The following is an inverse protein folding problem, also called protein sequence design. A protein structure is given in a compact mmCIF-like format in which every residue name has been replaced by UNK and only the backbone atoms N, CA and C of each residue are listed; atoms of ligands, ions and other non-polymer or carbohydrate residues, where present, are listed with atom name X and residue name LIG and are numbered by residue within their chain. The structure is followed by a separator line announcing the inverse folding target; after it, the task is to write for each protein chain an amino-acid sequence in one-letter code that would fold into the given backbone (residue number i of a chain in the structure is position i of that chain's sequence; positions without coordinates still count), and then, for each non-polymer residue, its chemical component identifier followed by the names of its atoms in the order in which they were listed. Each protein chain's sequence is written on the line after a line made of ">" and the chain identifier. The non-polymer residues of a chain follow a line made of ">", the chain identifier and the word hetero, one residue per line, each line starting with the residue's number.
data_IF_264623879860
#
_entry.id   IF_264623879860
#
_cell.length_a   1.000
_cell.length_b   1.000
_cell.length_c   1.000
_cell.angle_alpha   90.00
_cell.angle_beta   90.00
_cell.angle_gamma   90.00
#
_symmetry.space_group_name_H-M   'P 1'
#
loop_
_entity.id
_entity.type
_entity.pdbx_description
1 polymer ?
#
# COMPACT_ATOMS: atom_id res chain seq x y z
N UNK A 1 2.41 -33.69 53.13
CA UNK A 1 1.22 -33.75 53.23
C UNK A 1 0.65 -31.84 52.96
N UNK A 2 1.15 -31.29 54.26
CA UNK A 2 0.87 -30.03 54.69
C UNK A 2 1.50 -28.98 53.80
N UNK A 3 2.64 -29.09 53.36
CA UNK A 3 3.84 -27.80 53.08
C UNK A 3 3.34 -27.64 51.55
N UNK A 4 2.63 -28.84 51.19
CA UNK A 4 2.03 -28.79 49.45
C UNK A 4 0.57 -27.55 49.94
N UNK A 5 -0.15 -27.65 50.91
CA UNK A 5 -1.57 -27.69 51.29
C UNK A 5 -1.16 -25.86 51.78
N UNK A 6 -0.37 -25.37 52.61
CA UNK A 6 0.26 -23.81 52.69
C UNK A 6 0.73 -22.74 51.05
N UNK A 7 1.53 -23.63 50.27
CA UNK A 7 1.69 -23.37 49.65
C UNK A 7 0.52 -22.81 47.94
N UNK A 8 -0.30 -23.99 48.04
CA UNK A 8 -1.60 -24.01 47.32
C UNK A 8 -2.78 -22.96 48.19
N UNK A 9 -2.82 -22.55 49.53
CA UNK A 9 -3.76 -21.61 50.18
C UNK A 9 -3.20 -20.06 49.98
N UNK A 10 -1.54 -19.95 50.25
CA UNK A 10 -0.23 -18.90 49.82
C UNK A 10 -0.62 -18.49 48.48
N UNK A 11 -1.20 -19.44 47.58
CA UNK A 11 -1.43 -19.57 46.03
C UNK A 11 -2.46 -18.69 45.86
N UNK A 12 -3.60 -18.92 46.34
CA UNK A 12 -4.36 -18.31 46.19
C UNK A 12 -5.07 -17.08 46.78
N UNK A 13 -4.12 -16.80 47.78
CA UNK A 13 -4.42 -15.95 48.78
C UNK A 13 -3.48 -14.76 47.72
N UNK A 14 -2.69 -15.03 46.59
CA UNK A 14 -1.84 -14.27 45.42
C UNK A 14 -2.68 -13.45 43.99
N UNK A 15 -4.20 -14.66 44.28
CA UNK A 15 -4.85 -14.12 43.23
C UNK A 15 -6.48 -13.43 43.53
N UNK A 16 -6.38 -13.29 44.48
CA UNK A 16 -7.85 -12.67 44.62
C UNK A 16 -7.56 -11.26 44.65
N UNK A 17 -5.96 -10.04 44.55
CA UNK A 17 -5.79 -8.90 43.86
C UNK A 17 -5.63 -9.08 42.81
N UNK A 18 -5.92 -9.55 41.91
CA UNK A 18 -5.76 -9.30 40.39
C UNK A 18 -7.38 -8.85 39.92
N UNK A 19 -8.96 -9.05 40.66
CA UNK A 19 -9.88 -9.17 39.73
C UNK A 19 -10.25 -7.37 39.85
N UNK A 20 -9.42 -6.16 40.35
CA UNK A 20 -9.67 -5.23 40.47
C UNK A 20 -9.72 -3.78 38.99
N UNK A 21 -8.95 -4.98 38.16
CA UNK A 21 -8.80 -3.63 36.80
C UNK A 21 -9.59 -4.43 35.65
N UNK A 22 -10.37 -5.11 36.23
CA UNK A 22 -11.11 -5.66 34.29
C UNK A 22 -12.89 -5.70 35.20
N UNK A 23 -13.39 -4.98 33.60
CA UNK A 23 -14.97 -5.13 33.64
C UNK A 23 -15.58 -5.40 32.85
N UNK A 24 -16.52 -6.39 32.45
CA UNK A 24 -17.47 -6.70 31.37
C UNK A 24 -18.28 -5.48 31.04
N UNK A 25 -18.53 -5.15 29.98
CA UNK A 25 -19.82 -4.31 29.63
C UNK A 25 -20.32 -4.67 28.37
N UNK A 26 -21.48 -4.41 28.72
CA UNK A 26 -22.56 -4.29 27.26
C UNK A 26 -23.17 -3.39 27.01
N UNK A 27 -23.20 -3.15 25.95
CA UNK A 27 -23.94 -2.03 25.36
C UNK A 27 -24.05 -1.96 23.89
N UNK A 28 -24.61 -1.21 22.80
CA UNK A 28 -25.17 -1.02 21.66
C UNK A 28 -24.16 -0.67 20.36
N UNK A 29 -23.09 -0.69 21.01
CA UNK A 29 -21.60 0.28 20.31
C UNK A 29 -20.66 0.24 21.75
N UNK A 30 -19.33 -0.59 20.48
CA UNK A 30 -18.24 -0.21 21.31
C UNK A 30 -17.92 0.87 21.80
N UNK A 31 -17.86 1.94 21.91
CA UNK A 31 -17.60 3.19 22.26
C UNK A 31 -18.82 3.68 23.65
N UNK A 32 -20.05 2.97 23.12
CA UNK A 32 -21.04 3.05 24.75
C UNK A 32 -20.34 2.56 25.98
N UNK A 33 -19.53 0.77 24.97
CA UNK A 33 -19.28 0.24 26.23
C UNK A 33 -17.95 0.49 27.12
N UNK A 34 -17.16 1.26 26.14
CA UNK A 34 -15.51 2.04 27.10
C UNK A 34 -16.28 3.18 27.61
N UNK A 35 -16.64 3.72 27.62
CA UNK A 35 -17.41 5.26 28.05
C UNK A 35 -17.37 5.00 29.71
N UNK A 36 -18.68 3.50 29.80
CA UNK A 36 -19.25 3.31 31.04
C UNK A 36 -17.88 1.97 31.66
N UNK A 37 -17.03 1.29 30.77
CA UNK A 37 -15.81 1.07 31.66
C UNK A 37 -15.21 2.04 32.18
N UNK A 38 -14.99 2.85 31.42
CA UNK A 38 -13.94 4.34 32.24
C UNK A 38 -14.73 5.09 33.36
N UNK A 39 -16.00 5.16 33.01
CA UNK A 39 -16.55 5.74 34.59
C UNK A 39 -16.60 4.70 35.78
N UNK A 40 -16.92 3.31 35.72
CA UNK A 40 -16.79 2.34 36.38
C UNK A 40 -15.01 1.93 36.88
N UNK A 41 -14.07 2.09 36.09
CA UNK A 41 -12.82 1.73 36.55
C UNK A 41 -12.37 3.44 36.77
N UNK A 42 -12.55 4.22 37.15
CA UNK A 42 -12.33 5.59 37.40
C UNK A 42 -11.07 6.08 36.49
N UNK A 43 -10.86 5.67 35.13
CA UNK A 43 -9.82 5.89 34.51
C UNK A 43 -10.00 6.24 32.95
N UNK A 44 -9.17 6.90 32.38
CA UNK A 44 -9.27 7.71 31.21
C UNK A 44 -9.53 6.76 29.83
N UNK A 45 -10.47 6.92 29.04
CA UNK A 45 -10.65 5.88 27.99
C UNK A 45 -8.93 5.89 27.22
N UNK A 46 -8.35 6.27 27.07
CA UNK A 46 -6.78 6.32 26.73
C UNK A 46 -5.68 4.97 27.23
N UNK A 47 -6.05 4.76 28.79
CA UNK A 47 -6.01 3.54 29.83
C UNK A 47 -6.33 2.44 29.79
N UNK A 48 -7.58 2.07 28.88
CA UNK A 48 -8.05 0.84 28.94
C UNK A 48 -7.96 0.30 27.46
N UNK A 49 -7.67 -0.89 27.66
CA UNK A 49 -7.80 -2.05 26.62
C UNK A 49 -8.93 -2.63 26.44
N UNK A 50 -9.51 -3.27 25.14
CA UNK A 50 -10.39 -4.47 25.63
C UNK A 50 -10.52 -5.03 24.55
N UNK A 51 -11.37 -6.35 24.95
CA UNK A 51 -11.49 -7.57 24.28
C UNK A 51 -12.76 -7.89 24.47
N UNK A 52 -13.26 -8.19 21.88
CA UNK A 52 -14.74 -8.23 21.82
C UNK A 52 -15.13 -10.07 22.14
N UNK A 53 -15.76 -10.04 23.32
CA UNK A 53 -16.17 -11.31 23.77
C UNK A 53 -17.39 -11.53 22.53
N UNK A 54 -18.38 -10.96 22.36
CA UNK A 54 -19.59 -11.14 21.55
C UNK A 54 -19.73 -9.88 21.06
N UNK A 55 -19.51 -10.20 19.34
CA UNK A 55 -19.93 -8.85 18.32
C UNK A 55 -21.57 -8.47 18.14
N UNK A 56 -21.75 -7.04 18.17
CA UNK A 56 -22.98 -6.73 18.19
C UNK A 56 -23.28 -7.00 16.73
N UNK A 57 -24.50 -7.45 16.35
CA UNK A 57 -25.03 -7.26 15.19
C UNK A 57 -27.00 -6.66 15.06
N UNK A 58 -27.18 -5.85 14.19
CA UNK A 58 -28.47 -5.46 13.95
C UNK A 58 -28.91 -5.77 12.85
N UNK A 59 -30.09 -6.11 13.10
CA UNK A 59 -31.00 -6.61 12.10
C UNK A 59 -32.20 -5.76 11.50
N UNK A 60 -33.09 -5.65 11.03
CA UNK A 60 -34.67 -5.08 11.09
C UNK A 60 -35.83 -5.17 11.91
N UNK A 61 -35.10 -6.85 12.53
CA UNK A 61 -36.12 -6.75 13.77
C UNK A 61 -35.49 -7.40 15.08
N UNK A 62 -34.27 -7.27 14.82
CA UNK A 62 -33.38 -7.64 16.82
C UNK A 62 -32.33 -6.76 16.48
N UNK A 63 -31.20 -6.44 17.76
CA UNK A 63 -30.23 -5.96 17.96
C UNK A 63 -29.29 -6.64 18.99
N UNK A 64 -28.66 -7.22 18.61
CA UNK A 64 -27.83 -7.96 19.55
C UNK A 64 -26.83 -6.84 20.28
N UNK A 65 -26.35 -6.39 21.49
CA UNK A 65 -25.70 -5.68 21.30
C UNK A 65 -23.85 -6.35 21.55
N UNK A 66 -23.29 -5.39 21.54
CA UNK A 66 -21.66 -5.95 21.65
C UNK A 66 -21.26 -5.82 23.53
N UNK A 67 -20.45 -7.41 23.93
CA UNK A 67 -20.39 -8.12 24.93
C UNK A 67 -18.77 -7.83 25.36
N UNK A 68 -18.24 -6.83 26.04
CA UNK A 68 -16.64 -6.51 25.85
C UNK A 68 -16.17 -6.84 27.27
N UNK A 69 -15.00 -7.23 27.54
CA UNK A 69 -14.26 -7.08 28.59
C UNK A 69 -13.03 -6.17 28.38
N UNK A 70 -13.12 -5.39 29.54
CA UNK A 70 -12.23 -3.81 29.52
C UNK A 70 -11.65 -4.24 30.60
N UNK A 71 -10.12 -3.49 30.33
CA UNK A 71 -8.90 -3.74 31.66
C UNK A 71 -8.03 -2.13 31.75
N UNK A 72 -7.87 -2.22 32.35
CA UNK A 72 -6.32 -0.89 32.21
C UNK A 72 -5.20 -1.46 31.85
N UNK A 73 -4.97 -0.41 30.95
CA UNK A 73 -3.57 -0.78 30.37
C UNK A 73 -2.22 -0.48 31.41
N UNK A 74 -1.36 -1.53 31.57
CA UNK A 74 -0.32 -1.33 32.30
C UNK A 74 0.66 -0.26 31.60
N UNK A 75 1.57 0.28 32.43
CA UNK A 75 2.77 1.56 32.36
C UNK A 75 2.97 0.91 31.45
N UNK A 76 3.65 0.23 31.00
CA UNK A 76 4.70 -0.96 30.01
C UNK A 76 4.44 -0.49 28.95
N UNK A 77 3.03 -0.80 28.46
CA UNK A 77 2.78 -0.67 27.47
C UNK A 77 2.57 0.09 26.53
N UNK A 78 2.33 1.72 27.06
CA UNK A 78 1.54 3.14 26.72
C UNK A 78 2.31 3.66 25.77
N UNK A 79 3.45 3.33 24.98
CA UNK A 79 4.00 3.77 23.65
C UNK A 79 4.45 2.77 22.65
N UNK A 80 3.78 1.73 22.27
CA UNK A 80 3.59 1.01 21.25
C UNK A 80 2.41 1.67 20.33
N UNK A 81 2.38 2.32 19.40
CA UNK A 81 1.42 2.08 18.06
C UNK A 81 0.39 2.84 18.09
N UNK A 82 1.34 4.34 18.38
CA UNK A 82 0.00 5.50 18.05
C UNK A 82 -0.26 5.36 15.89
N UNK A 83 1.02 4.82 15.27
CA UNK A 83 0.33 4.56 13.76
C UNK A 83 -0.18 3.66 13.64
N UNK A 84 -0.57 2.25 14.36
CA UNK A 84 -1.12 1.21 13.91
C UNK A 84 -2.67 1.72 14.49
N UNK A 85 -2.90 2.67 15.40
CA UNK A 85 -4.04 2.88 16.01
C UNK A 85 -4.90 3.52 14.40
N UNK A 86 -4.13 4.39 13.76
CA UNK A 86 -4.70 5.39 12.97
C UNK A 86 -5.18 4.37 11.95
N UNK A 87 -4.90 2.87 11.47
CA UNK A 87 -4.80 2.70 10.45
C UNK A 87 -6.00 1.45 10.51
N UNK A 88 -5.84 1.29 12.02
CA UNK A 88 -7.46 0.25 12.34
C UNK A 88 -8.39 1.05 12.14
N UNK A 89 -8.45 2.75 12.85
CA UNK A 89 -9.95 3.00 12.59
C UNK A 89 -10.34 3.18 11.22
N UNK A 90 -9.54 2.84 10.16
CA UNK A 90 -10.12 3.40 8.61
C UNK A 90 -10.44 5.16 8.28
N UNK A 91 -9.89 6.07 8.83
CA UNK A 91 -9.86 7.25 8.89
C UNK A 91 -8.87 8.02 8.38
N UNK A 92 -8.80 7.74 7.14
CA UNK A 92 -7.72 8.68 5.92
C UNK A 92 -8.12 10.35 6.28
N UNK A 93 -7.04 10.98 6.29
CA UNK A 93 -6.80 12.40 6.00
C UNK A 93 -7.86 13.57 6.05
N UNK A 94 -9.28 13.30 7.25
CA UNK A 94 -10.40 13.78 7.60
C UNK A 94 -10.77 14.26 9.07
N UNK A 95 -9.92 14.28 9.47
CA UNK A 95 -10.23 14.97 11.30
C UNK A 95 -8.56 15.91 11.57
N UNK A 96 -8.79 17.31 10.89
CA UNK A 96 -7.81 18.30 11.11
C UNK A 96 -8.55 19.66 12.40
N UNK A 97 -7.87 19.64 13.59
CA UNK A 97 -7.62 21.04 14.15
C UNK A 97 -8.61 20.64 15.20
N UNK A 98 -10.23 20.90 15.34
CA UNK A 98 -10.11 21.22 16.37
C UNK A 98 -10.34 20.29 17.39
N UNK A 99 -10.78 19.22 17.60
CA UNK A 99 -10.83 18.24 18.34
C UNK A 99 -9.02 17.50 19.07
N UNK A 100 -8.56 17.70 18.34
CA UNK A 100 -6.92 17.25 18.60
C UNK A 100 -6.42 18.08 19.99
N UNK A 101 -6.73 19.56 19.97
CA UNK A 101 -5.98 20.66 21.03
C UNK A 101 -6.51 20.18 22.00
N UNK A 102 -7.93 19.56 22.18
CA UNK A 102 -8.06 19.35 23.65
C UNK A 102 -7.50 17.73 24.07
N UNK A 103 -7.01 16.62 23.31
CA UNK A 103 -6.50 15.55 23.32
C UNK A 103 -4.48 15.80 24.18
N UNK A 104 -4.08 17.16 23.41
CA UNK A 104 -2.85 16.90 23.83
C UNK A 104 -2.49 17.96 25.12
N UNK A 105 -3.45 18.58 25.90
CA UNK A 105 -3.04 19.53 26.81
C UNK A 105 -3.46 19.23 28.53
N UNK A 106 -2.51 19.49 29.29
CA UNK A 106 -3.08 18.74 30.47
C UNK A 106 -4.40 19.54 31.13
N UNK A 107 -5.18 18.67 31.44
CA UNK A 107 -6.21 18.71 32.40
C UNK A 107 -5.70 20.02 33.39
N UNK A 108 -4.68 20.13 34.17
CA UNK A 108 -4.39 20.41 35.06
C UNK A 108 -3.47 21.19 35.14
N UNK A 109 -2.65 22.05 34.79
CA UNK A 109 -1.57 22.68 34.79
C UNK A 109 -1.08 24.34 35.13
N UNK A 110 -0.39 24.26 36.33
CA UNK A 110 0.19 25.71 37.23
C UNK A 110 0.81 26.90 35.99
N UNK A 111 0.01 27.93 36.01
CA UNK A 111 1.39 28.33 35.49
C UNK A 111 2.50 28.37 35.37
N UNK A 112 3.67 29.35 33.95
CA UNK A 112 4.50 28.92 33.89
C UNK A 112 5.20 30.41 33.38
N UNK A 113 6.47 30.30 34.29
CA UNK A 113 7.31 31.43 33.51
C UNK A 113 8.55 31.34 32.71
N UNK A 114 8.42 31.60 31.63
CA UNK A 114 9.26 31.72 30.52
C UNK A 114 10.33 32.97 30.32
N UNK A 115 11.44 33.20 30.47
CA UNK A 115 12.57 33.81 30.31
C UNK A 115 13.37 34.24 29.33
N UNK A 116 12.83 34.48 28.15
CA UNK A 116 13.76 34.57 26.65
C UNK A 116 14.60 35.83 26.52
N UNK A 117 15.88 35.27 26.28
CA UNK A 117 17.27 36.72 26.48
C UNK A 117 17.32 36.40 24.79
N UNK A 118 17.21 37.65 24.03
CA UNK A 118 17.22 37.95 22.72
C UNK A 118 18.35 39.33 22.45
N UNK A 119 18.57 39.64 21.03
CA UNK A 119 19.65 40.95 21.11
C UNK A 119 18.81 41.98 21.48
N UNK A 120 17.34 41.63 20.79
CA UNK A 120 16.68 42.98 21.07
C UNK A 120 15.93 43.25 22.80
N UNK A 121 16.33 42.43 23.45
CA UNK A 121 16.27 42.39 24.79
C UNK A 121 15.66 41.23 25.87
N UNK A 122 15.40 41.73 27.31
CA UNK A 122 15.02 40.22 28.09
C UNK A 122 13.27 40.30 27.71
N UNK A 123 12.71 39.28 27.90
CA UNK A 123 11.69 39.12 27.77
C UNK A 123 10.72 37.73 28.68
N UNK A 124 9.55 38.44 29.03
CA UNK A 124 9.16 37.66 30.10
C UNK A 124 7.81 37.03 29.64
N UNK A 125 7.50 35.79 29.47
CA UNK A 125 6.28 35.64 29.32
C UNK A 125 6.26 34.52 30.46
N UNK A 126 4.51 35.20 30.55
CA UNK A 126 3.53 34.38 31.59
C UNK A 126 2.40 33.83 30.99
N UNK A 127 2.42 32.36 31.48
CA UNK A 127 0.99 31.34 31.03
C UNK A 127 0.31 31.10 32.13
N UNK A 128 -0.73 31.55 31.37
CA UNK A 128 -2.05 30.69 32.91
C UNK A 128 -2.22 29.33 33.37
N UNK A 129 -2.43 29.31 34.37
CA UNK A 129 -2.88 27.85 34.49
C UNK A 129 -3.81 27.31 33.52
N UNK A 130 -3.88 26.18 34.06
CA UNK A 130 -4.87 25.15 33.08
C UNK A 130 -5.75 24.26 33.85
N UNK A 131 -7.04 24.94 34.17
CA UNK A 131 -7.97 23.90 35.09
C UNK A 131 -7.49 24.28 36.82
N UNK A 132 -7.57 23.85 37.47
CA UNK A 132 -7.02 24.07 38.50
C UNK A 132 -5.63 24.13 39.27
N UNK A 133 -4.65 24.52 37.87
CA UNK A 133 -3.26 25.19 38.27
C UNK A 133 -3.40 26.44 39.29
N UNK A 134 -2.20 26.09 39.87
CA UNK A 134 -2.17 27.45 40.19
C UNK A 134 -1.25 28.65 39.80
N UNK A 135 -1.76 29.73 39.80
CA UNK A 135 -1.44 31.06 38.62
C UNK A 135 0.17 31.82 39.57
N UNK A 136 0.71 31.91 38.59
CA UNK A 136 2.20 32.06 38.88
C UNK A 136 2.05 33.88 39.74
N UNK A 137 2.65 33.47 41.08
CA UNK A 137 3.22 34.97 41.88
C UNK A 137 4.63 35.20 41.45
N UNK A 138 4.30 36.59 41.49
CA UNK A 138 5.28 37.49 41.60
C UNK A 138 7.03 37.12 42.27
N UNK A 139 6.69 36.42 43.16
CA UNK A 139 8.16 35.78 43.59
C UNK A 139 8.74 34.89 43.08
N UNK A 140 8.15 33.65 42.24
CA UNK A 140 8.18 32.67 41.64
C UNK A 140 8.77 33.64 40.23
N UNK A 141 8.31 34.37 39.04
CA UNK A 141 8.51 35.66 38.13
C UNK A 141 10.14 35.82 38.65
N UNK A 142 10.42 36.58 40.12
CA UNK A 142 11.58 37.26 40.60
C UNK A 142 12.28 36.02 40.16
N UNK A 143 12.25 35.11 41.05
CA UNK A 143 13.32 33.61 41.62
C UNK A 143 13.85 33.23 40.30
N UNK A 144 12.83 33.01 39.25
CA UNK A 144 12.92 32.80 37.77
C UNK A 144 13.74 33.55 36.72
N UNK A 145 13.61 35.07 37.29
CA UNK A 145 14.67 36.13 36.63
C UNK A 145 15.78 35.79 37.35
N UNK A 146 16.37 35.78 38.22
CA UNK A 146 17.53 35.42 39.18
C UNK A 146 18.48 34.48 38.78
N UNK A 147 17.33 33.24 38.72
CA UNK A 147 17.93 31.84 37.96
C UNK A 147 18.18 31.73 36.74
N UNK A 148 18.26 32.81 35.83
CA UNK A 148 18.17 32.83 34.49
C UNK A 148 19.07 34.17 34.24
N UNK A 149 19.96 34.37 35.58
CA UNK A 149 20.82 35.64 35.30
C UNK A 149 20.48 36.82 35.34
N UNK A 150 19.49 37.27 35.10
CA UNK A 150 19.01 38.26 35.11
C UNK A 150 18.81 39.43 35.84
N UNK A 151 19.50 40.43 36.00
CA UNK A 151 20.20 41.73 37.43
C UNK A 151 19.10 42.50 36.71
N UNK A 152 19.36 43.07 35.74
CA UNK A 152 18.57 44.06 34.92
C UNK A 152 17.10 44.32 34.32
N UNK A 153 16.49 44.53 35.22
CA UNK A 153 14.80 44.83 34.54
C UNK A 153 14.07 45.44 35.17
N UNK A 154 12.99 46.13 34.60
CA UNK A 154 11.80 46.62 35.03
C UNK A 154 10.70 46.23 35.73
N UNK A 155 10.97 46.44 37.19
CA UNK A 155 10.07 45.16 38.55
C UNK A 155 8.33 46.17 37.80
N UNK A 156 8.00 46.94 37.42
CA UNK A 156 6.80 47.91 37.27
C UNK A 156 6.21 46.70 36.34
N UNK A 157 7.20 46.41 35.16
CA UNK A 157 6.79 45.72 33.97
C UNK A 157 6.66 44.29 34.46
N UNK A 158 7.53 43.77 35.25
CA UNK A 158 7.22 42.40 36.01
C UNK A 158 5.95 42.02 36.40
N UNK A 159 5.60 42.72 37.35
CA UNK A 159 4.06 42.94 37.95
C UNK A 159 3.19 42.90 37.24
N UNK A 160 2.90 44.03 35.93
CA UNK A 160 2.12 43.75 34.95
C UNK A 160 2.03 42.51 34.44
N UNK A 161 3.33 42.01 33.52
CA UNK A 161 3.45 40.85 33.05
C UNK A 161 2.63 39.68 33.76
N UNK A 162 3.21 39.32 34.79
CA UNK A 162 2.51 38.46 36.10
C UNK A 162 1.11 38.30 36.20
N UNK A 163 0.60 39.65 36.18
CA UNK A 163 -0.76 40.32 37.18
C UNK A 163 -1.94 40.20 35.16
N UNK A 164 -1.40 39.95 34.23
CA UNK A 164 -2.03 40.03 32.93
C UNK A 164 -2.10 38.59 32.45
N UNK A 165 -1.25 37.76 32.55
CA UNK A 165 -0.77 36.59 31.96
C UNK A 165 -1.00 36.38 30.80
N UNK A 166 -0.66 36.83 29.82
CA UNK A 166 -1.40 37.30 28.31
C UNK A 166 -0.66 35.96 27.62
N UNK A 167 0.45 35.45 28.17
CA UNK A 167 0.46 33.90 27.39
C UNK A 167 2.10 34.56 26.16
N UNK A 168 2.31 36.39 25.84
CA UNK A 168 3.18 36.85 24.99
C UNK A 168 4.13 37.33 25.28
N UNK A 169 5.34 37.60 24.57
CA UNK A 169 6.52 37.74 25.17
C UNK A 169 6.80 39.30 25.59
N UNK A 170 6.84 39.64 26.72
CA UNK A 170 6.66 40.84 27.08
C UNK A 170 8.40 41.58 27.11
N UNK A 171 8.77 42.87 26.51
CA UNK A 171 10.21 43.00 27.29
C UNK A 171 10.19 43.63 28.35
N UNK A 172 10.75 43.35 28.92
CA UNK A 172 10.91 44.05 30.64
C UNK A 172 12.49 44.13 30.83
N UNK A 173 13.51 43.60 30.15
CA UNK A 173 14.77 44.69 30.33
C UNK A 173 15.55 44.82 28.81
N UNK A 174 16.50 45.51 29.04
CA UNK A 174 17.49 45.39 27.72
C UNK A 174 18.30 44.39 28.16
N UNK A 175 19.20 43.18 27.14
CA UNK A 175 19.97 42.95 27.20
C UNK A 175 21.35 43.05 27.40
N UNK A 176 22.19 42.56 28.46
CA UNK A 176 23.49 42.89 28.84
C UNK A 176 24.43 41.67 27.89
N UNK A 177 24.95 42.09 26.84
CA UNK A 177 25.92 40.95 26.32
C UNK A 177 26.62 40.02 27.31
N UNK A 178 26.65 38.79 27.15
CA UNK A 178 27.80 37.77 27.46
C UNK A 178 28.19 37.09 27.10
N UNK A 179 28.93 36.82 26.03
CA UNK A 179 28.88 35.97 25.10
C UNK A 179 29.03 34.59 25.39
N UNK A 180 30.13 34.27 26.45
CA UNK A 180 30.51 33.16 27.16
C UNK A 180 29.11 32.20 27.67
N UNK A 181 27.96 33.02 27.68
CA UNK A 181 27.03 32.21 28.57
C UNK A 181 25.93 31.81 27.19
N UNK A 182 25.73 32.53 26.29
CA UNK A 182 24.94 32.25 24.94
C UNK A 182 24.77 31.08 24.67
N UNK A 183 23.58 30.86 24.33
CA UNK A 183 23.14 29.64 23.64
C UNK A 183 24.41 29.41 22.26
N UNK A 184 24.37 28.32 22.10
CA UNK A 184 25.43 27.86 20.92
C UNK A 184 25.09 26.71 20.39
N UNK A 185 25.70 26.00 19.08
CA UNK A 185 24.91 24.61 18.08
C UNK A 185 26.44 24.30 17.63
N UNK A 186 26.28 23.23 17.56
CA UNK A 186 27.37 22.39 16.43
C UNK A 186 26.07 21.85 15.27
N UNK A 187 27.16 21.76 13.95
CA UNK A 187 26.43 21.37 12.70
C UNK A 187 27.59 20.25 12.43
N UNK A 188 26.31 19.43 12.45
CA UNK A 188 26.80 17.55 11.60
C UNK A 188 26.23 17.95 10.39
N UNK A 189 27.02 18.00 9.17
CA UNK A 189 26.87 17.65 7.92
C UNK A 189 27.07 16.26 7.52
N UNK A 190 25.69 15.17 6.92
CA UNK A 190 26.50 13.84 6.54
C UNK A 190 27.08 13.33 5.37
N UNK A 191 27.42 12.92 5.20
CA UNK A 191 28.52 12.43 3.99
C UNK A 191 28.59 12.24 3.12
N UNK A 192 27.19 11.85 2.64
CA UNK A 192 26.37 12.21 1.18
C UNK A 192 25.52 13.59 1.16
N UNK A 193 26.56 14.62 2.21
CA UNK A 193 26.00 15.61 1.79
C UNK A 193 24.44 16.14 1.51
N UNK A 194 23.01 15.43 2.16
CA UNK A 194 22.24 15.32 1.85
C UNK A 194 21.16 16.12 3.13
N UNK A 195 22.10 15.90 4.21
CA UNK A 195 21.10 16.51 5.43
C UNK A 195 22.55 17.30 6.27
N UNK A 196 21.80 18.43 6.94
CA UNK A 196 22.46 19.18 8.28
C UNK A 196 21.87 18.90 9.13
N UNK A 197 22.49 18.73 10.41
CA UNK A 197 21.92 18.41 11.67
C UNK A 197 22.40 19.38 12.40
N UNK A 198 21.58 20.08 13.39
CA UNK A 198 22.11 21.19 14.34
C UNK A 198 21.47 20.53 15.80
N UNK A 199 22.53 20.69 16.74
CA UNK A 199 22.60 20.12 17.77
C UNK A 199 22.68 21.61 18.72
N UNK A 200 21.46 22.27 19.52
CA UNK A 200 21.59 23.37 19.83
C UNK A 200 22.21 23.20 21.85
N UNK A 201 23.38 24.17 22.02
CA UNK A 201 23.43 23.62 23.54
C UNK A 201 22.69 25.55 24.11
N UNK A 202 22.05 24.28 25.39
CA UNK A 202 21.58 25.46 26.08
C UNK A 202 22.30 27.22 26.58
N UNK A 203 21.94 28.00 26.73
CA UNK A 203 22.11 29.24 27.46
C UNK A 203 22.41 29.10 28.91
N UNK A 204 23.70 30.14 29.32
CA UNK A 204 24.11 29.89 30.79
C UNK A 204 23.18 30.81 31.13
N UNK A 205 23.54 31.20 32.82
CA UNK A 205 22.82 32.24 33.61
C UNK A 205 23.38 34.03 32.51
N UNK A 206 22.74 34.63 32.53
CA UNK A 206 23.00 35.52 31.70
C UNK A 206 23.15 35.31 30.31
N UNK A 207 22.90 34.54 29.20
CA UNK A 207 23.31 34.08 27.90
C UNK A 207 21.82 34.35 27.22
N UNK A 208 22.20 34.92 25.88
CA UNK A 208 21.18 34.46 25.05
C UNK A 208 20.85 33.67 24.82
N UNK A 209 19.05 33.33 23.88
CA UNK A 209 18.84 32.11 23.35
C UNK A 209 19.06 32.48 22.13
N UNK A 210 19.23 31.63 21.07
CA UNK A 210 19.62 31.27 19.43
C UNK A 210 18.16 31.74 18.62
N UNK A 211 18.17 32.59 17.56
CA UNK A 211 16.97 32.97 16.97
C UNK A 211 17.40 31.94 15.35
N UNK A 212 16.43 32.12 14.86
CA UNK A 212 15.91 30.89 13.73
C UNK A 212 17.34 31.69 12.83
N UNK A 213 17.54 33.34 12.50
CA UNK A 213 18.74 34.09 11.71
C UNK A 213 19.93 33.57 11.86
N UNK A 214 20.31 32.97 13.71
CA UNK A 214 21.95 32.69 14.03
C UNK A 214 22.15 31.26 13.46
N UNK A 215 20.71 30.11 13.50
CA UNK A 215 21.03 28.91 13.55
C UNK A 215 21.38 28.67 11.72
N UNK A 216 20.29 29.52 10.75
CA UNK A 216 20.58 29.97 9.25
C UNK A 216 21.89 30.52 8.78
N UNK A 217 22.17 31.39 9.76
CA UNK A 217 23.87 32.20 9.26
C UNK A 217 24.57 31.51 9.48
N UNK A 218 24.32 30.43 10.62
CA UNK A 218 25.66 29.71 10.58
C UNK A 218 26.07 28.51 10.19
N UNK A 219 24.50 27.73 9.35
CA UNK A 219 24.70 26.59 8.37
C UNK A 219 24.94 27.24 6.92
N UNK A 220 24.97 28.85 6.64
CA UNK A 220 25.26 29.28 5.72
C UNK A 220 26.88 29.45 5.73
N UNK A 221 27.51 29.77 6.70
CA UNK A 221 28.99 29.49 7.21
C UNK A 221 29.67 28.25 7.27
N UNK A 222 28.62 27.27 7.05
CA UNK A 222 29.21 25.72 6.88
C UNK A 222 29.17 25.21 5.87
N UNK A 223 28.38 26.06 4.83
CA UNK A 223 28.21 26.21 3.28
C UNK A 223 26.98 25.88 2.48
N UNK A 224 25.73 25.59 3.68
CA UNK A 224 25.13 25.21 3.15
C UNK A 224 24.31 25.94 2.30
N UNK A 225 23.20 25.78 0.85
CA UNK A 225 22.74 27.05 0.14
C UNK A 225 21.99 26.98 0.21
N UNK A 226 21.01 25.32 0.64
CA UNK A 226 19.20 25.52 -0.45
C UNK A 226 18.87 24.59 1.03
N UNK A 227 17.66 24.10 0.86
CA UNK A 227 17.25 23.11 1.93
C UNK A 227 16.82 23.52 3.53
N UNK A 228 17.22 25.17 3.55
CA UNK A 228 16.65 25.21 4.99
C UNK A 228 15.53 25.17 5.95
N UNK A 229 15.23 24.04 6.54
CA UNK A 229 14.34 23.82 7.53
C UNK A 229 14.09 24.98 8.49
N UNK A 230 13.41 26.04 8.37
CA UNK A 230 13.06 27.36 8.94
C UNK A 230 12.26 26.82 9.94
N UNK A 231 11.04 26.36 9.78
CA UNK A 231 9.99 26.01 10.56
C UNK A 231 10.25 25.13 11.55
N UNK A 232 10.97 24.09 10.99
CA UNK A 232 11.48 23.11 12.01
C UNK A 232 13.06 23.77 13.21
N UNK A 233 13.79 24.59 12.65
CA UNK A 233 14.47 25.28 13.67
C UNK A 233 13.66 25.70 14.32
N UNK A 234 12.55 26.95 14.14
CA UNK A 234 12.05 27.28 15.11
C UNK A 234 11.25 27.22 16.13
N UNK A 235 10.18 25.54 16.16
CA UNK A 235 9.61 24.76 16.80
C UNK A 235 10.54 24.38 17.29
N UNK A 236 12.09 23.67 17.18
CA UNK A 236 12.98 23.22 17.96
C UNK A 236 13.27 24.06 19.01
N UNK A 237 13.72 25.56 18.70
CA UNK A 237 14.22 26.85 19.50
C UNK A 237 12.64 27.22 20.47
N UNK A 238 11.80 27.27 19.98
CA UNK A 238 10.69 27.71 21.14
C UNK A 238 10.06 26.78 21.71
N UNK A 239 10.19 25.18 21.52
CA UNK A 239 9.93 24.12 22.76
C UNK A 239 11.38 23.76 23.44
N UNK A 240 12.41 24.55 23.24
CA UNK A 240 13.58 24.02 23.85
C UNK A 240 14.48 22.75 23.91
N UNK A 241 14.09 22.02 22.09
CA UNK A 241 14.64 20.74 21.86
C UNK A 241 16.18 20.77 21.95
N UNK A 242 16.35 21.10 23.41
CA UNK A 242 18.33 21.48 23.62
C UNK A 242 18.95 19.78 23.13
N UNK A 243 19.97 19.53 22.63
CA UNK A 243 21.13 18.85 23.01
C UNK A 243 20.57 17.45 22.09
N UNK A 244 19.57 17.62 21.35
CA UNK A 244 18.46 16.94 19.92
C UNK A 244 19.73 17.57 18.85
N UNK A 245 19.29 16.00 18.00
CA UNK A 245 19.49 16.68 16.55
C UNK A 245 18.62 16.77 15.97
N UNK A 246 18.74 17.64 15.31
CA UNK A 246 17.27 18.72 14.43
C UNK A 246 17.55 18.65 12.91
N UNK A 247 17.09 18.02 12.12
CA UNK A 247 17.41 18.80 10.99
C UNK A 247 17.14 19.67 10.45
N UNK A 248 18.18 20.53 10.05
CA UNK A 248 18.14 21.70 9.95
C UNK A 248 18.19 22.39 8.80
N UNK A 249 18.58 21.36 7.65
CA UNK A 249 18.75 21.69 6.13
C UNK A 249 18.54 20.48 5.40
N UNK A 250 18.11 20.18 4.43
CA UNK A 250 17.72 19.05 3.77
C UNK A 250 17.59 19.31 2.03
N UNK A 251 18.85 18.40 1.27
CA UNK A 251 18.79 18.41 0.02
C UNK A 251 17.77 18.03 -0.68
N UNK A 252 17.49 17.49 -1.83
CA UNK A 252 16.68 17.68 -3.09
C UNK A 252 16.54 16.15 -3.22
N UNK A 253 16.53 14.85 -2.91
CA UNK A 253 16.92 13.51 -3.54
C UNK A 253 16.89 13.44 -5.05
N UNK A 254 17.50 12.50 -5.61
CA UNK A 254 17.62 12.47 -6.81
C UNK A 254 16.52 11.42 -6.74
N UNK A 255 15.70 11.17 -8.28
CA UNK A 255 14.60 10.27 -8.64
C UNK A 255 14.88 9.91 -9.89
N UNK A 256 15.42 8.47 -9.55
CA UNK A 256 15.55 7.71 -10.87
C UNK A 256 14.31 7.12 -11.64
N UNK A 257 14.51 7.51 -12.96
CA UNK A 257 13.69 6.83 -13.75
C UNK A 257 13.23 5.66 -13.87
N UNK A 258 11.77 5.04 -13.98
CA UNK A 258 11.65 3.37 -14.46
C UNK A 258 11.74 3.32 -15.88
N UNK A 259 12.44 1.57 -15.13
CA UNK A 259 12.72 1.14 -16.76
C UNK A 259 11.53 0.91 -17.71
N UNK A 260 11.95 0.67 -18.96
CA UNK A 260 10.71 0.50 -19.23
C UNK A 260 10.13 -0.97 -19.54
N UNK A 261 8.88 -1.28 -19.63
CA UNK A 261 8.18 -2.97 -19.09
C UNK A 261 7.33 -3.30 -20.66
N UNK A 262 7.08 -4.47 -20.69
CA UNK A 262 6.22 -4.99 -21.90
C UNK A 262 4.74 -5.13 -20.62
N UNK A 263 3.70 -5.13 -21.31
CA UNK A 263 2.42 -5.48 -20.82
C UNK A 263 1.87 -6.38 -21.24
N UNK A 264 1.73 -7.50 -21.13
CA UNK A 264 1.08 -8.45 -21.83
C UNK A 264 -0.68 -8.66 -21.96
N UNK A 265 -1.19 -8.51 -22.82
CA UNK A 265 -2.59 -8.09 -22.58
C UNK A 265 -3.53 -9.50 -22.95
N UNK A 266 -2.44 -10.60 -23.17
CA UNK A 266 -2.90 -12.05 -23.24
C UNK A 266 -2.54 -13.01 -22.17
N UNK A 267 -2.55 -14.09 -22.58
CA UNK A 267 -2.32 -15.11 -21.49
C UNK A 267 -1.12 -15.86 -21.75
N UNK A 268 0.19 -15.43 -21.90
CA UNK A 268 1.31 -15.80 -22.16
C UNK A 268 1.65 -17.38 -21.07
N UNK A 269 0.88 -17.47 -20.30
CA UNK A 269 1.68 -18.92 -19.35
C UNK A 269 0.38 -20.28 -19.54
N UNK A 270 1.02 -20.92 -20.15
CA UNK A 270 0.49 -21.92 -20.63
C UNK A 270 -0.06 -23.42 -19.72
N UNK A 271 0.35 -22.79 -18.15
CA UNK A 271 0.55 -23.88 -17.38
C UNK A 271 -0.68 -23.69 -16.37
N UNK A 272 -2.18 -22.48 -16.91
CA UNK A 272 -3.44 -22.19 -15.81
C UNK A 272 -3.92 -22.43 -16.34
N UNK A 273 -4.64 -24.42 -16.26
CA UNK A 273 -6.15 -24.45 -17.00
C UNK A 273 -6.77 -24.00 -16.15
N UNK A 274 -7.43 -23.04 -16.27
CA UNK A 274 -9.21 -21.87 -15.60
C UNK A 274 -9.70 -22.90 -15.67
N UNK A 275 -10.40 -23.64 -14.58
CA UNK A 275 -11.59 -24.03 -15.02
C UNK A 275 -13.03 -23.10 -14.73
N UNK A 276 -13.74 -23.11 -15.49
CA UNK A 276 -15.19 -22.30 -15.29
C UNK A 276 -15.88 -22.67 -14.53
N UNK A 277 -16.44 -22.41 -13.50
CA UNK A 277 -17.79 -23.09 -12.67
C UNK A 277 -18.74 -22.39 -13.51
N UNK A 278 -20.37 -23.30 -14.31
CA UNK A 278 -21.20 -22.29 -14.41
C UNK A 278 -21.85 -21.72 -12.76
N UNK A 279 -23.14 -21.05 -13.31
CA UNK A 279 -23.60 -20.81 -12.12
C UNK A 279 -24.57 -21.29 -11.26
N UNK A 280 -23.77 -22.70 -11.26
CA UNK A 280 -24.18 -23.85 -10.29
C UNK A 280 -22.84 -24.75 -9.64
N UNK A 281 -22.14 -23.92 -9.51
CA UNK A 281 -21.04 -24.42 -9.47
C UNK A 281 -20.35 -25.88 -9.97
N UNK A 282 -20.73 -25.98 -11.23
CA UNK A 282 -20.17 -27.39 -11.80
C UNK A 282 -19.13 -27.01 -12.64
N UNK A 283 -18.20 -27.72 -12.73
CA UNK A 283 -16.83 -27.33 -13.82
C UNK A 283 -17.08 -28.62 -14.40
N UNK A 284 -17.34 -28.16 -15.98
CA UNK A 284 -16.86 -28.87 -17.28
C UNK A 284 -15.80 -29.02 -17.56
N UNK A 285 -14.89 -30.34 -17.01
CA UNK A 285 -13.54 -30.63 -17.27
C UNK A 285 -13.25 -31.20 -18.65
N UNK A 286 -14.28 -30.96 -19.84
CA UNK A 286 -13.99 -30.45 -21.27
C UNK A 286 -13.83 -29.58 -21.80
N UNK A 287 -14.20 -28.61 -21.05
CA UNK A 287 -13.49 -26.67 -21.49
C UNK A 287 -12.57 -26.57 -20.54
N UNK A 288 -11.20 -26.73 -21.27
CA UNK A 288 -10.20 -26.59 -21.02
C UNK A 288 -9.70 -25.22 -21.76
N UNK A 289 -9.56 -24.18 -21.85
CA UNK A 289 -9.41 -23.12 -22.30
C UNK A 289 -7.83 -23.11 -22.51
N UNK A 290 -7.10 -24.19 -23.19
CA UNK A 290 -5.63 -24.19 -23.53
C UNK A 290 -4.89 -23.66 -24.56
N UNK A 291 -6.04 -22.98 -25.25
CA UNK A 291 -5.90 -21.95 -26.74
C UNK A 291 -6.01 -20.75 -26.12
N UNK A 292 -5.06 -20.18 -26.10
CA UNK A 292 -5.07 -18.06 -26.24
C UNK A 292 -5.57 -17.90 -27.27
N UNK A 293 -6.90 -17.96 -27.94
CA UNK A 293 -7.37 -17.13 -29.44
C UNK A 293 -7.65 -15.71 -29.04
N UNK A 294 -6.86 -15.41 -30.18
CA UNK A 294 -7.05 -13.96 -30.58
C UNK A 294 -7.12 -13.64 -32.15
N UNK A 295 -8.11 -12.28 -32.27
CA UNK A 295 -8.32 -11.70 -33.21
C UNK A 295 -7.90 -10.49 -33.80
N UNK A 296 -7.71 -10.45 -35.66
CA UNK A 296 -7.37 -9.47 -35.62
C UNK A 296 -7.64 -8.43 -35.38
N UNK A 297 -6.57 -7.44 -35.27
CA UNK A 297 -6.58 -6.12 -34.42
C UNK A 297 -6.84 -5.61 -32.93
N UNK A 298 -6.38 -7.06 -32.59
CA UNK A 298 -6.49 -7.33 -30.91
C UNK A 298 -5.40 -6.62 -30.26
N UNK A 299 -5.31 -5.80 -29.21
CA UNK A 299 -3.97 -5.62 -28.56
C UNK A 299 -3.52 -6.63 -27.65
N UNK A 300 -2.27 -7.08 -28.03
CA UNK A 300 -1.19 -8.28 -27.59
C UNK A 300 -0.39 -8.02 -26.33
N UNK A 301 -0.16 -7.08 -26.70
CA UNK A 301 1.11 -6.13 -25.73
C UNK A 301 1.52 -4.55 -26.20
N UNK A 302 1.46 -3.91 -25.26
CA UNK A 302 1.77 -2.59 -24.78
C UNK A 302 3.30 -2.44 -23.79
N UNK A 303 3.83 -1.85 -24.67
CA UNK A 303 5.38 -1.47 -24.06
C UNK A 303 5.16 0.18 -23.04
N UNK A 304 5.29 -0.17 -21.93
CA UNK A 304 4.96 1.30 -21.02
C UNK A 304 6.76 1.57 -21.03
N UNK A 305 6.88 2.88 -21.35
CA UNK A 305 8.28 3.77 -22.21
C UNK A 305 9.42 3.94 -20.56
N UNK A 306 10.08 3.66 -20.75
CA UNK A 306 11.03 4.10 -20.11
C UNK A 306 10.78 6.01 -19.47
N UNK A 307 11.15 6.18 -18.43
CA UNK A 307 10.64 7.31 -17.63
C UNK A 307 12.38 7.88 -17.06
N UNK A 308 12.46 9.62 -17.95
CA UNK A 308 13.34 10.18 -17.07
C UNK A 308 13.73 10.22 -16.23
N UNK A 309 14.79 9.79 -15.45
CA UNK A 309 15.78 10.66 -14.01
C UNK A 309 15.34 11.63 -13.59
N UNK A 310 15.14 12.55 -12.63
CA UNK A 310 14.97 13.83 -11.79
C UNK A 310 16.33 13.85 -10.99
N UNK A 311 17.12 14.60 -11.74
CA UNK A 311 18.11 15.14 -10.67
C UNK A 311 17.87 15.78 -9.71
N UNK A 312 19.11 15.51 -8.59
CA UNK A 312 18.35 15.67 -7.21
C UNK A 312 19.42 16.76 -6.89
N UNK A 313 19.37 17.09 -5.46
CA UNK A 313 20.39 18.39 -5.12
C UNK A 313 20.93 18.67 -3.55
N UNK A 314 22.19 18.36 -3.69
CA UNK A 314 22.64 18.56 -1.94
C UNK A 314 22.55 19.53 -1.49
N UNK A 315 22.37 19.63 -0.29
CA UNK A 315 22.18 21.12 0.74
C UNK A 315 23.40 22.41 0.42
N UNK A 316 24.68 21.67 0.02
CA UNK A 316 25.62 22.80 -1.26
C UNK A 316 24.99 23.13 -2.43
N UNK A 317 23.94 22.75 -2.75
CA UNK A 317 23.36 22.94 -3.75
C UNK A 317 24.05 22.15 -5.50
N UNK A 318 24.97 21.10 -4.68
CA UNK A 318 25.95 20.28 -5.90
C UNK A 318 24.92 19.52 -6.37
N UNK A 319 24.74 19.27 -8.05
CA UNK A 319 23.66 18.30 -8.66
C UNK A 319 23.77 16.54 -7.87
N UNK A 320 22.54 16.00 -7.83
CA UNK A 320 22.68 14.35 -7.87
C UNK A 320 22.58 14.07 -8.71
N UNK A 321 23.21 13.45 -9.42
CA UNK A 321 22.65 12.61 -10.83
C UNK A 321 21.42 11.56 -10.46
N UNK A 322 20.15 11.50 -11.63
CA UNK A 322 19.95 10.55 -11.66
C UNK A 322 19.72 9.99 -13.20
N UNK A 323 19.66 8.63 -12.73
CA UNK A 323 19.85 7.53 -13.50
C UNK A 323 18.29 7.41 -14.63
N UNK A 324 18.37 7.69 -15.86
CA UNK A 324 17.53 7.66 -17.20
C UNK A 324 16.56 5.58 -16.90
N UNK A 325 15.59 5.51 -16.62
CA UNK A 325 15.56 4.03 -17.32
C UNK A 325 15.82 3.58 -18.47
N UNK A 326 15.97 2.30 -18.25
CA UNK A 326 16.51 1.34 -19.38
C UNK A 326 15.19 1.03 -20.19
N UNK A 327 15.81 1.73 -21.44
CA UNK A 327 14.40 1.11 -22.39
C UNK A 327 14.97 -0.26 -22.85
N UNK A 328 13.25 -0.83 -23.17
CA UNK A 328 13.44 -2.04 -24.15
C UNK A 328 12.29 -2.48 -25.78
N UNK A 329 13.07 -2.70 -26.39
CA UNK A 329 12.25 -2.74 -27.73
C UNK A 329 11.29 -3.70 -27.81
N UNK A 330 9.79 -3.53 -28.35
CA UNK A 330 8.73 -4.44 -28.47
C UNK A 330 9.41 -5.29 -29.91
N UNK A 331 9.29 -6.67 -29.92
CA UNK A 331 9.26 -6.99 -31.00
C UNK A 331 8.82 -7.83 -32.02
N UNK A 332 8.35 -7.41 -32.78
CA UNK A 332 7.26 -7.75 -34.12
C UNK A 332 7.21 -9.32 -34.41
N UNK A 333 6.40 -10.24 -33.62
CA UNK A 333 6.62 -11.55 -34.14
C UNK A 333 5.61 -12.07 -35.82
N UNK A 334 5.72 -12.90 -36.01
CA UNK A 334 4.99 -13.51 -37.43
C UNK A 334 3.24 -13.34 -37.20
N UNK A 335 2.42 -12.65 -37.83
CA UNK A 335 1.23 -12.92 -37.58
C UNK A 335 0.76 -11.77 -36.57
N UNK A 336 1.61 -10.58 -36.42
CA UNK A 336 1.78 -9.38 -36.10
C UNK A 336 2.20 -8.31 -36.02
N UNK A 337 1.45 -7.52 -35.71
CA UNK A 337 1.96 -5.95 -36.17
C UNK A 337 2.53 -4.97 -35.49
N UNK A 338 2.98 -4.27 -35.19
CA UNK A 338 3.59 -3.26 -34.49
C UNK A 338 3.15 -1.53 -34.88
N UNK A 339 2.32 -0.62 -33.76
CA UNK A 339 1.69 0.07 -33.77
C UNK A 339 3.24 1.19 -34.48
N UNK A 340 2.29 2.46 -35.02
CA UNK A 340 3.45 3.71 -35.74
C UNK A 340 4.93 3.94 -34.47
N UNK A 341 4.45 4.20 -33.33
CA UNK A 341 4.77 4.41 -32.19
C UNK A 341 5.65 3.25 -31.98
N UNK A 342 5.73 2.39 -32.32
CA UNK A 342 6.37 0.84 -31.83
C UNK A 342 5.62 0.88 -30.42
N UNK A 343 4.94 1.09 -29.52
CA UNK A 343 4.84 0.81 -28.29
C UNK A 343 3.41 -0.49 -28.08
N UNK A 344 2.60 -0.58 -28.91
CA UNK A 344 1.56 -1.59 -29.23
C UNK A 344 1.97 -2.77 -30.20
N UNK A 345 1.68 -3.90 -29.78
CA UNK A 345 2.11 -5.50 -30.41
C UNK A 345 0.53 -5.58 -30.71
N UNK A 346 -0.02 -5.88 -32.28
CA UNK A 346 -1.54 -6.17 -32.47
C UNK A 346 -1.23 -7.42 -33.28
N UNK A 347 -2.06 -8.17 -33.23
CA UNK A 347 -2.97 -9.46 -34.15
C UNK A 347 -2.79 -9.06 -35.38
N UNK A 348 -2.27 -9.51 -36.10
CA UNK A 348 -2.35 -9.07 -37.56
C UNK A 348 -3.53 -10.32 -38.37
N UNK A 349 -3.48 -11.40 -37.90
CA UNK A 349 -4.39 -12.52 -38.27
C UNK A 349 -5.10 -13.39 -36.73
N UNK A 350 -6.19 -13.91 -37.43
CA UNK A 350 -6.66 -14.73 -36.07
C UNK A 350 -5.72 -15.79 -35.80
N UNK A 351 -5.87 -16.46 -34.68
CA UNK A 351 -4.95 -17.75 -34.11
C UNK A 351 -4.50 -17.46 -32.89
N UNK A 352 -3.56 -18.77 -32.77
CA UNK A 352 -3.57 -18.67 -31.40
C UNK A 352 -1.84 -17.86 -30.57
N UNK A 353 -1.87 -17.09 -29.60
CA UNK A 353 -0.43 -16.43 -29.36
C UNK A 353 0.78 -17.45 -28.82
N UNK A 354 1.98 -17.19 -29.49
CA UNK A 354 2.81 -17.83 -28.85
C UNK A 354 3.79 -16.75 -28.49
N UNK A 355 4.44 -17.23 -27.54
CA UNK A 355 5.69 -16.75 -27.30
C UNK A 355 6.79 -17.52 -27.03
N UNK A 356 8.01 -17.18 -28.15
CA UNK A 356 8.94 -17.90 -28.42
C UNK A 356 10.24 -16.77 -28.44
N UNK A 357 11.29 -16.95 -27.65
CA UNK A 357 12.80 -15.58 -27.90
C UNK A 357 12.00 -14.47 -27.81
N UNK A 358 11.43 -14.68 -26.36
CA UNK A 358 10.79 -13.35 -26.18
C UNK A 358 10.62 -11.99 -27.39
N UNK A 359 9.77 -13.14 -28.34
CA UNK A 359 8.68 -12.58 -29.54
C UNK A 359 7.51 -13.53 -29.56
N UNK A 360 6.59 -12.68 -29.40
CA UNK A 360 5.30 -12.88 -29.41
C UNK A 360 4.34 -12.77 -30.85
N UNK A 361 4.04 -14.21 -31.37
CA UNK A 361 3.68 -14.48 -32.89
C UNK A 361 2.02 -14.83 -32.52
N UNK A 362 1.37 -14.70 -33.53
CA UNK A 362 0.15 -15.31 -33.99
C UNK A 362 0.10 -16.15 -34.71
N UNK A 363 -0.24 -17.34 -34.29
CA UNK A 363 -0.33 -18.55 -35.45
C UNK A 363 -1.46 -18.94 -36.24
N UNK A 364 -1.99 -19.00 -37.08
CA UNK A 364 -2.95 -19.13 -37.44
C UNK A 364 -3.52 -21.06 -37.76
N UNK A 365 -2.46 -21.62 -37.34
CA UNK A 365 -2.61 -23.29 -37.23
C UNK A 365 -2.38 -23.53 -35.75
N UNK A 366 -3.16 -24.39 -35.19
CA UNK A 366 -3.03 -24.92 -34.01
C UNK A 366 -2.73 -26.66 -34.07
N UNK A 367 -1.62 -27.01 -33.67
CA UNK A 367 -1.89 -28.43 -33.41
C UNK A 367 -1.47 -29.11 -32.32
N UNK A 368 -2.76 -29.91 -32.63
CA UNK A 368 -2.61 -31.40 -31.35
C UNK A 368 -1.66 -32.49 -31.99
N UNK A 369 -0.72 -32.98 -30.81
CA UNK A 369 0.63 -34.07 -30.84
C UNK A 369 -0.55 -34.99 -30.02
N UNK A 370 -1.20 -36.02 -30.72
CA UNK A 370 -1.79 -36.66 -30.30
C UNK A 370 -3.49 -36.72 -30.54
N UNK A 371 -4.30 -37.36 -29.60
CA UNK A 371 -5.58 -37.48 -29.84
C UNK A 371 -6.02 -36.43 -28.92
N UNK A 372 -7.23 -35.95 -29.48
CA UNK A 372 -7.87 -35.15 -28.88
C UNK A 372 -9.22 -35.92 -28.06
N UNK A 373 -8.90 -35.91 -26.68
CA UNK A 373 -9.85 -36.81 -25.46
C UNK A 373 -9.49 -36.11 -24.21
N UNK A 374 -10.02 -36.77 -22.86
CA UNK A 374 -9.43 -36.15 -21.81
C UNK A 374 -8.30 -35.50 -21.15
N UNK A 375 -7.17 -34.90 -22.08
CA UNK A 375 -5.96 -34.38 -21.64
C UNK A 375 -6.05 -33.25 -22.77
N UNK A 376 -7.01 -33.02 -23.56
CA UNK A 376 -6.92 -31.93 -24.45
C UNK A 376 -8.14 -31.29 -24.43
N UNK A 377 -9.09 -31.71 -24.26
CA UNK A 377 -10.63 -31.32 -24.15
C UNK A 377 -11.15 -30.93 -25.30
N UNK A 378 -12.20 -30.21 -25.12
CA UNK A 378 -12.99 -29.67 -26.52
C UNK A 378 -12.01 -28.78 -26.99
N UNK A 379 -11.52 -28.57 -28.34
CA UNK A 379 -11.03 -27.49 -29.08
C UNK A 379 -12.09 -26.46 -29.95
N UNK A 380 -11.53 -25.27 -29.34
CA UNK A 380 -12.17 -24.35 -29.86
C UNK A 380 -11.44 -23.00 -30.58
N UNK A 381 -11.06 -23.31 -31.92
CA UNK A 381 -10.02 -22.04 -33.02
C UNK A 381 -10.41 -21.47 -33.71
N UNK A 382 -10.09 -19.83 -33.53
CA UNK A 382 -10.42 -19.26 -34.76
C UNK A 382 -8.83 -19.24 -35.79
N UNK A 383 -9.10 -20.55 -36.66
CA UNK A 383 -7.92 -20.76 -37.34
C UNK A 383 -8.45 -22.45 -38.02
N UNK A 384 -7.15 -22.79 -38.51
CA UNK A 384 -7.15 -24.22 -38.87
C UNK A 384 -6.43 -25.30 -37.50
N UNK A 385 -7.21 -26.53 -37.54
CA UNK A 385 -6.76 -27.39 -36.88
C UNK A 385 -6.44 -28.34 -37.19
N UNK A 386 -5.02 -29.00 -36.79
CA UNK A 386 -4.12 -30.59 -37.05
C UNK A 386 -4.23 -31.32 -35.67
N UNK A 387 -5.17 -31.92 -36.15
CA UNK A 387 -4.57 -33.49 -35.04
C UNK A 387 -4.00 -34.48 -35.59
N UNK A 388 -2.95 -34.73 -35.09
CA UNK A 388 -1.87 -35.52 -35.13
C UNK A 388 -2.26 -36.72 -34.87
N UNK A 389 -2.98 -37.47 -34.17
CA UNK A 389 -4.19 -38.91 -33.83
C UNK A 389 -5.56 -38.82 -33.85
N UNK A 390 -6.24 -39.19 -32.99
CA UNK A 390 -7.68 -39.18 -32.94
C UNK A 390 -8.87 -38.38 -32.78
N UNK A 391 -10.11 -38.56 -32.86
CA UNK A 391 -10.90 -37.56 -32.03
C UNK A 391 -11.64 -38.72 -31.28
N UNK A 392 -11.22 -38.49 -30.04
CA UNK A 392 -11.44 -40.09 -28.96
C UNK A 392 -13.69 -39.44 -29.19
N UNK A 393 -14.39 -40.20 -28.24
CA UNK A 393 -15.74 -40.30 -27.87
C UNK A 393 -16.12 -39.31 -27.36
N UNK A 394 -17.43 -38.32 -27.77
CA UNK A 394 -18.08 -37.44 -27.30
C UNK A 394 -16.48 -36.05 -26.64
N UNK A 395 -16.05 -36.21 -27.67
CA UNK A 395 -14.93 -35.06 -27.68
C UNK A 395 -15.72 -33.87 -29.20
N UNK A 396 -15.10 -32.56 -29.20
CA UNK A 396 -16.05 -31.39 -30.01
C UNK A 396 -14.46 -30.43 -30.45
N UNK A 397 -14.17 -30.67 -31.92
CA UNK A 397 -13.44 -29.39 -32.06
C UNK A 397 -14.40 -28.69 -33.10
N UNK A 398 -14.17 -27.41 -33.13
CA UNK A 398 -14.33 -26.54 -33.60
C UNK A 398 -13.53 -25.31 -34.27
N UNK A 399 -13.24 -25.34 -35.43
CA UNK A 399 -12.81 -24.61 -36.16
C UNK A 399 -13.03 -23.34 -37.30
N UNK A 400 -12.67 -22.03 -37.43
CA UNK A 400 -12.85 -21.47 -38.38
C UNK A 400 -12.05 -21.08 -39.54
N UNK A 401 -10.88 -22.36 -39.50
CA UNK A 401 -10.47 -23.36 -40.98
C UNK A 401 -10.82 -24.50 -41.00
N UNK A 402 -9.67 -25.26 -41.68
CA UNK A 402 -10.16 -26.28 -41.95
C UNK A 402 -9.58 -27.39 -40.69
N UNK A 403 -10.06 -28.50 -40.66
CA UNK A 403 -9.71 -29.52 -39.66
C UNK A 403 -9.19 -30.65 -40.32
N UNK A 404 -7.67 -31.21 -40.09
CA UNK A 404 -7.02 -32.05 -40.32
C UNK A 404 -6.74 -33.13 -39.24
N UNK A 405 -7.62 -34.02 -39.27
CA UNK A 405 -7.28 -35.56 -38.61
C UNK A 405 -6.22 -36.39 -39.14
N UNK A 406 -5.23 -36.89 -38.29
CA UNK A 406 -4.11 -38.06 -39.01
C UNK A 406 -4.75 -39.13 -39.02
N UNK A 407 -5.83 -39.48 -37.54
CA UNK A 407 -6.25 -40.69 -36.88
C UNK A 407 -7.52 -40.59 -37.71
N UNK A 408 -8.49 -41.03 -36.86
CA UNK A 408 -9.76 -41.61 -36.57
C UNK A 408 -10.66 -40.90 -36.38
N UNK A 409 -11.89 -40.65 -36.63
CA UNK A 409 -12.46 -39.59 -35.44
C UNK A 409 -14.20 -40.26 -34.91
N UNK A 410 -14.19 -40.83 -33.46
CA UNK A 410 -14.87 -41.44 -33.65
C UNK A 410 -16.24 -41.13 -32.03
N UNK A 411 -17.31 -41.52 -32.40
CA UNK A 411 -18.38 -40.79 -31.45
C UNK A 411 -18.91 -39.20 -31.38
N UNK A 412 -17.69 -38.30 -32.30
CA UNK A 412 -17.09 -36.98 -32.12
C UNK A 412 -17.97 -36.18 -32.61
N UNK A 413 -18.06 -34.98 -32.66
CA UNK A 413 -18.49 -33.81 -33.18
C UNK A 413 -16.95 -32.77 -33.47
N UNK A 414 -17.16 -32.66 -35.19
CA UNK A 414 -16.41 -31.65 -35.86
C UNK A 414 -17.36 -30.80 -36.38
N UNK A 415 -16.88 -29.33 -36.06
CA UNK A 415 -17.38 -28.66 -36.82
C UNK A 415 -15.96 -27.65 -37.56
N UNK A 416 -16.19 -27.09 -39.21
CA UNK A 416 -15.65 -26.36 -39.34
C UNK A 416 -16.00 -25.39 -40.59
N UNK A 417 -15.29 -24.13 -40.48
CA UNK A 417 -15.94 -23.06 -41.71
C UNK A 417 -14.97 -23.59 -43.48
N UNK A 418 -13.82 -24.23 -43.13
CA UNK A 418 -13.01 -24.77 -43.92
C UNK A 418 -13.10 -26.31 -44.58
N UNK A 419 -12.22 -26.98 -44.91
CA UNK A 419 -12.23 -28.70 -45.25
C UNK A 419 -12.13 -29.46 -44.21
N UNK A 420 -12.53 -30.75 -43.88
CA UNK A 420 -12.53 -31.29 -43.06
C UNK A 420 -11.98 -32.81 -43.37
N UNK A 421 -10.73 -32.85 -43.06
CA UNK A 421 -9.84 -34.10 -43.67
C UNK A 421 -9.64 -34.99 -42.86
N UNK A 422 -9.86 -36.37 -42.91
CA UNK A 422 -9.86 -37.81 -41.74
C UNK A 422 -9.07 -38.55 -42.71
N UNK A 423 -7.62 -39.02 -42.51
CA UNK A 423 -6.51 -39.47 -43.19
C UNK A 423 -7.34 -41.19 -42.75
N UNK A 424 -8.04 -41.53 -41.53
CA UNK A 424 -8.48 -43.05 -41.48
C UNK A 424 -9.52 -42.72 -42.04
N UNK A 425 -11.20 -43.28 -40.90
CA UNK A 425 -12.68 -43.49 -41.54
C UNK A 425 -13.24 -42.52 -40.46
N UNK A 426 -14.31 -42.37 -40.60
CA UNK A 426 -15.33 -41.95 -39.85
C UNK A 426 -16.35 -43.01 -39.14
N UNK A 427 -16.49 -42.68 -37.57
CA UNK A 427 -17.38 -43.28 -37.33
C UNK A 427 -18.44 -43.51 -35.76
N UNK A 428 -19.31 -43.42 -36.61
CA UNK A 428 -20.65 -42.59 -35.19
C UNK A 428 -20.80 -41.28 -35.20
N UNK A 429 -19.69 -40.70 -35.41
CA UNK A 429 -19.74 -38.87 -35.54
C UNK A 429 -20.20 -38.19 -36.26
N UNK A 430 -20.79 -37.11 -35.89
CA UNK A 430 -21.05 -35.48 -36.41
C UNK A 430 -20.24 -34.49 -37.05
N UNK A 431 -20.25 -34.85 -38.38
CA UNK A 431 -19.50 -33.52 -39.06
C UNK A 431 -19.80 -33.06 -39.83
N UNK A 432 -19.84 -31.22 -39.46
CA UNK A 432 -20.37 -30.04 -40.05
C UNK A 432 -19.16 -29.19 -40.60
N UNK A 433 -19.03 -29.06 -42.69
CA UNK A 433 -18.11 -28.14 -42.79
C UNK A 433 -19.08 -27.43 -43.65
N UNK A 434 -19.59 -25.82 -43.29
CA UNK A 434 -20.31 -25.28 -43.47
C UNK A 434 -19.77 -24.27 -45.00
N UNK A 435 -18.67 -24.35 -45.41
CA UNK A 435 -18.34 -24.06 -46.34
C UNK A 435 -17.14 -24.40 -47.40
N UNK A 436 -16.88 -25.96 -46.48
CA UNK A 436 -15.58 -26.82 -47.79
C UNK A 436 -16.30 -28.20 -47.75
N UNK A 437 -15.72 -29.12 -47.62
CA UNK A 437 -15.54 -31.06 -48.52
C UNK A 437 -15.05 -31.76 -47.09
N UNK A 438 -15.62 -32.81 -47.49
CA UNK A 438 -15.46 -33.81 -46.28
C UNK A 438 -14.76 -34.77 -47.07
N UNK A 439 -13.37 -35.13 -46.49
CA UNK A 439 -12.53 -36.53 -47.34
C UNK A 439 -11.99 -37.44 -45.93
N UNK A 440 -12.12 -38.55 -46.18
CA UNK A 440 -12.25 -39.90 -45.58
C UNK A 440 -12.03 -40.72 -46.59
N UNK A 441 -11.22 -41.81 -45.23
CA UNK A 441 -10.75 -43.02 -45.88
C UNK A 441 -12.33 -43.64 -46.48
N UNK A 442 -13.00 -44.27 -44.71
CA UNK A 442 -14.19 -44.42 -45.11
C UNK A 442 -15.23 -43.84 -44.16
N UNK A 443 -16.49 -43.95 -44.48
CA UNK A 443 -17.65 -43.26 -43.00
C UNK A 443 -19.02 -44.20 -43.01
N UNK A 444 -18.65 -44.50 -41.97
CA UNK A 444 -19.99 -45.48 -41.15
C UNK A 444 -20.38 -44.64 -40.04
N UNK A 445 -21.73 -45.25 -39.70
CA UNK A 445 -22.81 -44.81 -39.04
C UNK A 445 -23.01 -43.44 -38.36
N UNK A 446 -22.80 -42.09 -39.48
CA UNK A 446 -22.10 -41.03 -39.15
C UNK A 446 -23.26 -39.82 -39.62
N UNK A 447 -23.27 -38.56 -38.62
CA UNK A 447 -24.36 -38.12 -39.67
C UNK A 447 -23.28 -36.31 -40.32
N UNK A 448 -23.56 -36.58 -42.04
CA UNK A 448 -22.34 -35.61 -42.28
C UNK A 448 -23.63 -34.39 -42.95
N UNK A 449 -23.03 -32.79 -42.72
CA UNK A 449 -23.34 -31.78 -43.23
C UNK A 449 -22.36 -31.11 -44.02
N UNK A 450 -22.13 -31.35 -45.41
CA UNK A 450 -20.90 -30.41 -45.97
C UNK A 450 -21.73 -29.88 -47.18
N UNK A 451 -21.28 -28.50 -47.52
CA UNK A 451 -21.12 -27.58 -47.85
C UNK A 451 -21.17 -28.07 -49.89
N UNK A 452 -19.89 -28.94 -49.78
CA UNK A 452 -19.73 -28.65 -50.96
C UNK A 452 -19.67 -29.90 -51.18
N UNK A 453 -18.57 -31.22 -51.13
CA UNK A 453 -18.40 -32.73 -51.49
C UNK A 453 -18.13 -33.74 -50.48
N UNK A 454 -18.35 -34.98 -50.43
CA UNK A 454 -17.77 -35.90 -49.82
C UNK A 454 -16.98 -37.00 -50.22
N UNK A 455 -16.16 -36.95 -50.13
CA UNK A 455 -15.18 -37.95 -50.86
C UNK A 455 -14.85 -39.03 -50.05
N UNK A 456 -15.12 -40.48 -50.08
CA UNK A 456 -14.80 -41.45 -49.07
C UNK A 456 -14.21 -42.28 -50.43
N UNK A 457 -12.69 -42.86 -49.74
CA UNK A 457 -11.66 -44.01 -50.68
C UNK A 457 -12.74 -45.35 -50.80
N UNK A 458 -12.95 -45.47 -49.45
CA UNK A 458 -13.15 -47.38 -49.59
C UNK A 458 -14.90 -47.59 -49.30
N UNK A 459 -15.95 -46.53 -48.61
CA UNK A 459 -17.23 -46.70 -49.14
C UNK A 459 -17.82 -45.90 -47.47
N UNK A 460 -19.02 -45.40 -48.20
CA UNK A 460 -19.96 -45.15 -46.92
C UNK A 460 -21.23 -45.68 -46.44
N UNK A 461 -20.99 -45.66 -45.63
CA UNK A 461 -22.00 -46.54 -44.94
C UNK A 461 -23.18 -46.93 -43.50
N UNK A 462 -24.43 -46.77 -43.49
CA UNK A 462 -25.26 -46.80 -42.48
C UNK A 462 -25.16 -44.86 -42.26
N UNK A 463 -25.24 -44.30 -43.25
CA UNK A 463 -24.85 -42.80 -42.88
C UNK A 463 -25.62 -41.78 -43.86
N UNK A 464 -25.88 -40.55 -42.37
CA UNK A 464 -27.15 -39.67 -43.20
C UNK A 464 -26.17 -38.89 -44.05
N UNK A 465 -26.12 -37.98 -44.81
CA UNK A 465 -25.68 -36.83 -45.85
C UNK A 465 -26.27 -35.80 -45.97
#
# INVERSE_FOLDING_TARGET
>A
MDRLKEVLLNADQSNEATIKDRVEVIGLTIASCLNRAADYLNSDLSMLDYEILERGKRSFFNTQPYRLQVSILPAEERFADLEEFSLKLGVGDRLLDEDLEQFATPKHQDGRVIVRIYRSGVFLIVEKPLGDGKPVDENQALTQLQRTGVQNFDQSRVSEVVREALGQPIKIGNYMPKPEADSSFKVDITPDEMKAYVKITPPRPGGRHLEVVDVVTGLKAHGVVIGFKEDDIQAALLEDRYMQDIIAAEGVPAKHGADARIDYKVNIKKDQVNFEEDAKGRVDYKQMNLVENVVVGQILAEKLPAQRGVNGRTIFNRIVEARDGKDIELKQGRGTILSEDGNKLIAEINGQVVLSNNKLSVEPVYRVVGDVGPKTGNIMFLGSVIIGGNVLDNYEVKAAGNVEVGGAVQKARIEAEGDVIVRSGVQGAHIESTGGSLFAKFIQNAEIYVANDVVAGEGILHTKV
#
